data_IF_211106958027
#
_entry.id   IF_211106958027
#
_cell.length_a   1.000
_cell.length_b   1.000
_cell.length_c   1.000
_cell.angle_alpha   90.00
_cell.angle_beta   90.00
_cell.angle_gamma   90.00
#
_symmetry.space_group_name_H-M   'P 1'
#
loop_
_entity.id
_entity.type
_entity.pdbx_description
1 polymer ?
#
# COMPACT_ATOMS: atom_id res chain seq x y z
N UNK A 1 -20.32 -19.76 1.93
CA UNK A 1 -19.95 -18.00 1.93
C UNK A 1 -18.48 -18.19 3.21
N UNK A 2 -18.52 -18.67 4.50
CA UNK A 2 -17.61 -18.67 5.56
C UNK A 2 -16.46 -19.30 4.98
N UNK A 3 -16.16 -20.22 4.22
CA UNK A 3 -15.32 -20.83 4.02
C UNK A 3 -13.83 -19.74 2.73
N UNK A 4 -14.63 -19.20 2.01
CA UNK A 4 -13.54 -18.67 1.51
C UNK A 4 -12.81 -17.31 1.98
N UNK A 5 -14.03 -16.96 2.67
CA UNK A 5 -13.61 -15.74 3.98
C UNK A 5 -12.57 -15.92 4.94
N UNK A 6 -12.83 -17.23 5.31
CA UNK A 6 -12.07 -17.70 6.23
C UNK A 6 -10.66 -18.15 5.98
N UNK A 7 -10.63 -18.70 4.45
CA UNK A 7 -8.99 -18.51 4.08
C UNK A 7 -8.04 -17.81 3.29
N UNK A 8 -9.44 -16.48 2.99
CA UNK A 8 -8.84 -15.13 3.11
C UNK A 8 -7.95 -15.08 4.27
N UNK A 9 -8.39 -14.94 4.97
CA UNK A 9 -7.83 -14.56 6.82
C UNK A 9 -6.81 -15.40 6.70
N UNK A 10 -6.70 -16.85 6.96
CA UNK A 10 -5.89 -17.66 7.03
C UNK A 10 -4.33 -17.29 5.88
N UNK A 11 -4.31 -17.37 4.63
CA UNK A 11 -3.66 -17.29 4.05
C UNK A 11 -3.26 -16.09 3.15
N UNK A 12 -3.92 -15.38 2.80
CA UNK A 12 -3.09 -13.98 2.59
C UNK A 12 -2.60 -12.79 3.78
N UNK A 13 -1.85 -12.26 3.46
CA UNK A 13 -0.14 -12.39 4.22
C UNK A 13 -0.75 -10.57 4.97
N UNK A 14 -0.87 -10.33 5.95
CA UNK A 14 -1.05 -8.55 6.09
C UNK A 14 -0.27 -7.99 5.67
N UNK A 15 -0.13 -6.24 5.88
CA UNK A 15 0.83 -5.70 5.07
C UNK A 15 2.36 -5.94 6.25
N UNK A 16 2.16 -6.29 7.30
CA UNK A 16 3.30 -6.19 8.66
C UNK A 16 3.86 -7.83 7.60
N UNK A 17 3.31 -8.77 7.79
CA UNK A 17 3.87 -10.26 6.93
C UNK A 17 4.11 -10.01 4.94
N UNK A 18 3.88 -9.05 4.83
CA UNK A 18 4.30 -8.53 3.28
C UNK A 18 5.80 -8.22 3.19
N UNK A 19 6.01 -7.32 4.55
CA UNK A 19 7.40 -7.14 4.60
C UNK A 19 7.76 -5.15 3.81
N UNK A 20 8.68 -5.22 3.41
CA UNK A 20 9.02 -3.47 3.21
C UNK A 20 9.12 -3.29 1.97
N UNK A 21 8.45 -2.27 1.85
CA UNK A 21 8.31 -1.36 0.35
C UNK A 21 9.98 -1.25 -0.18
N UNK A 22 10.26 -0.87 -1.32
CA UNK A 22 11.32 -0.16 -1.47
C UNK A 22 11.12 0.80 -2.99
N UNK A 23 11.98 1.98 -2.79
CA UNK A 23 11.95 3.07 -4.09
C UNK A 23 13.33 3.56 -3.83
N UNK A 24 13.30 4.89 -4.62
CA UNK A 24 15.09 5.43 -4.99
C UNK A 24 14.28 6.86 -4.17
N UNK A 25 15.52 7.25 -3.61
CA UNK A 25 15.78 8.79 -3.41
C UNK A 25 15.67 9.72 -4.35
N UNK A 26 14.90 11.01 -3.92
CA UNK A 26 14.59 12.18 -4.98
C UNK A 26 15.95 11.93 -6.02
N UNK A 27 17.16 12.39 -5.50
CA UNK A 27 18.45 12.59 -5.82
C UNK A 27 19.70 11.42 -6.44
N UNK A 28 19.11 10.69 -6.24
CA UNK A 28 19.93 9.21 -6.19
C UNK A 28 19.47 7.92 -6.47
N UNK A 29 19.69 6.77 -7.54
CA UNK A 29 19.50 5.61 -8.21
C UNK A 29 19.72 4.52 -6.50
N UNK A 30 19.98 5.47 -5.24
CA UNK A 30 19.78 5.11 -3.97
C UNK A 30 18.75 4.23 -3.18
N UNK A 31 18.96 3.30 -3.08
CA UNK A 31 17.87 2.33 -2.52
C UNK A 31 17.16 2.85 -1.39
N UNK A 32 15.84 3.14 -1.45
CA UNK A 32 15.18 3.68 0.04
C UNK A 32 14.48 2.64 0.40
N UNK A 33 13.98 1.98 1.62
CA UNK A 33 12.92 1.30 2.10
C UNK A 33 11.97 1.98 2.82
N UNK A 34 10.97 1.44 3.31
CA UNK A 34 9.72 1.88 3.54
C UNK A 34 8.90 0.48 4.39
N UNK A 35 9.27 0.23 5.60
CA UNK A 35 8.23 -0.31 6.82
C UNK A 35 7.06 0.24 6.71
N UNK A 36 5.76 -1.39 6.80
CA UNK A 36 4.69 -0.97 6.93
C UNK A 36 4.13 -0.41 8.89
N UNK A 37 5.06 0.50 8.97
CA UNK A 37 5.29 0.88 10.68
C UNK A 37 4.53 2.51 10.48
N UNK A 38 3.72 2.83 11.74
CA UNK A 38 3.22 4.12 11.82
C UNK A 38 4.31 5.20 12.38
N UNK A 39 5.33 4.73 12.98
CA UNK A 39 6.59 5.95 13.18
C UNK A 39 7.76 5.87 12.15
N UNK A 40 7.41 5.51 10.83
CA UNK A 40 8.29 5.46 9.54
C UNK A 40 7.42 6.90 8.79
N UNK A 41 8.32 7.96 8.49
CA UNK A 41 7.89 9.20 7.43
C UNK A 41 6.58 8.50 6.39
N UNK A 42 5.84 9.14 6.02
CA UNK A 42 4.86 8.82 5.65
C UNK A 42 5.21 8.76 3.87
N UNK A 43 4.39 7.86 3.32
CA UNK A 43 5.13 7.52 1.79
C UNK A 43 3.47 6.63 1.83
N UNK A 44 3.03 7.02 0.55
CA UNK A 44 2.25 6.52 -0.32
C UNK A 44 2.65 6.10 -2.00
N UNK A 45 1.72 4.96 -2.47
CA UNK A 45 1.68 4.51 -3.89
C UNK A 45 0.17 5.46 -4.55
N UNK A 46 0.00 6.56 -5.26
CA UNK A 46 -1.22 7.29 -6.41
C UNK A 46 -0.76 5.76 -7.49
N UNK A 47 -1.83 4.62 -7.16
CA UNK A 47 -2.20 3.64 -8.41
C UNK A 47 -3.52 3.30 -9.34
N UNK A 48 -4.25 4.70 -8.57
CA UNK A 48 -5.57 4.81 -9.43
C UNK A 48 -6.20 6.53 -8.86
N UNK A 49 -6.50 6.98 -10.32
CA UNK A 49 -7.15 8.19 -10.32
C UNK A 49 -8.77 8.22 -11.23
N UNK A 50 -9.83 8.31 -10.38
CA UNK A 50 -10.83 8.13 -10.91
C UNK A 50 -11.92 9.75 -11.07
N UNK A 51 -12.84 9.97 -11.68
CA UNK A 51 -13.85 11.18 -11.65
C UNK A 51 -15.13 10.43 -11.06
N UNK A 52 -14.95 10.73 -10.03
CA UNK A 52 -16.55 10.63 -9.37
C UNK A 52 -17.63 11.91 -9.90
N UNK A 53 -18.89 11.33 -10.26
CA UNK A 53 -19.87 12.31 -10.68
C UNK A 53 -20.16 13.11 -9.68
N UNK A 54 -19.90 12.79 -8.10
CA UNK A 54 -20.93 13.41 -7.30
C UNK A 54 -19.70 14.35 -6.04
N UNK A 55 -18.72 13.32 -6.27
CA UNK A 55 -17.29 13.82 -5.33
C UNK A 55 -16.13 14.39 -5.58
N UNK A 56 -16.17 14.25 -7.19
CA UNK A 56 -15.07 14.33 -8.14
C UNK A 56 -13.86 13.95 -8.42
N UNK A 57 -12.59 14.41 -7.91
CA UNK A 57 -11.28 13.63 -8.31
C UNK A 57 -10.97 12.50 -7.03
N UNK A 58 -11.32 11.66 -7.17
CA UNK A 58 -10.67 10.68 -6.68
C UNK A 58 -9.45 10.15 -6.02
N UNK A 59 -8.54 10.17 -5.65
CA UNK A 59 -7.31 9.95 -5.81
C UNK A 59 -6.53 8.65 -4.60
N UNK A 60 -6.56 6.96 -5.37
CA UNK A 60 -6.09 5.92 -4.49
C UNK A 60 -4.26 5.71 -5.05
#
# INVERSE_FOLDING_TARGET
MKPLMDSIVALCPSPVGRGVAYGHLPDSEEKAERRPDESEPFSALVFKTMADPYVGKITM
#
